data_IF_704475715353
#
_entry.id   IF_704475715353
#
_cell.length_a   1.000
_cell.length_b   1.000
_cell.length_c   1.000
_cell.angle_alpha   90.00
_cell.angle_beta   90.00
_cell.angle_gamma   90.00
#
_symmetry.space_group_name_H-M   'P 1'
#
loop_
_entity.id
_entity.type
_entity.pdbx_description
1 polymer ?
#
# COMPACT_ATOMS: atom_id res chain seq x y z
N UNK A 1 -15.43 27.21 -1.46
CA UNK A 1 -14.33 26.97 -2.44
C UNK A 1 -12.95 27.94 -2.06
N UNK A 2 -12.79 28.72 -1.32
CA UNK A 2 -11.88 29.63 -0.86
C UNK A 2 -10.66 29.39 0.00
N UNK A 3 -10.37 27.62 -0.13
CA UNK A 3 -9.11 27.15 0.08
C UNK A 3 -7.96 27.73 -0.16
N UNK A 4 -7.73 27.98 -1.55
CA UNK A 4 -6.93 28.27 -2.53
C UNK A 4 -7.33 29.37 -3.37
N UNK A 5 -6.09 29.83 -3.97
CA UNK A 5 -5.84 31.83 -3.74
C UNK A 5 -6.86 31.34 -5.51
N UNK A 6 -6.57 32.25 -6.36
CA UNK A 6 -6.66 32.12 -7.84
C UNK A 6 -6.60 31.84 -8.59
N UNK A 7 -4.80 31.80 -8.37
CA UNK A 7 -4.05 31.52 -9.53
C UNK A 7 -4.12 29.82 -9.78
N UNK A 8 -3.33 29.31 -8.47
CA UNK A 8 -3.90 27.78 -7.93
C UNK A 8 -4.96 27.12 -8.44
N UNK A 9 -6.13 27.61 -8.00
CA UNK A 9 -7.50 27.08 -9.42
C UNK A 9 -7.52 27.03 -10.24
N UNK A 10 -6.52 27.69 -10.89
CA UNK A 10 -6.22 27.58 -12.79
C UNK A 10 -5.02 26.97 -12.88
N UNK A 11 -4.48 25.49 -11.97
CA UNK A 11 -3.60 24.99 -12.07
C UNK A 11 -4.18 23.62 -13.27
N UNK A 12 -3.33 22.80 -14.28
CA UNK A 12 -3.75 22.56 -14.94
C UNK A 12 -4.20 21.14 -14.19
N UNK A 13 -3.53 20.52 -12.97
CA UNK A 13 -4.08 19.40 -12.56
C UNK A 13 -5.77 19.28 -11.74
N UNK A 14 -5.86 21.05 -11.53
CA UNK A 14 -7.40 21.10 -10.88
C UNK A 14 -7.83 21.14 -12.17
N UNK A 15 -8.01 22.14 -13.23
CA UNK A 15 -8.42 21.99 -14.42
C UNK A 15 -9.47 20.74 -15.09
N UNK A 16 -8.27 19.78 -15.06
CA UNK A 16 -8.19 18.48 -15.71
C UNK A 16 -8.95 17.61 -14.61
N UNK A 17 -8.54 17.89 -13.62
CA UNK A 17 -9.65 16.54 -12.96
C UNK A 17 -11.19 16.89 -12.38
N UNK A 18 -11.00 18.10 -12.61
CA UNK A 18 -12.59 18.82 -12.15
C UNK A 18 -13.82 17.68 -13.32
N UNK A 19 -13.32 17.99 -14.64
CA UNK A 19 -14.58 17.07 -15.54
C UNK A 19 -14.39 15.68 -15.44
N UNK A 20 -13.81 14.93 -15.00
CA UNK A 20 -13.36 13.83 -14.52
C UNK A 20 -14.23 13.38 -13.28
N UNK A 21 -14.03 14.11 -12.60
CA UNK A 21 -15.04 14.17 -10.90
C UNK A 21 -16.37 14.38 -11.25
N UNK A 22 -16.81 14.88 -12.10
CA UNK A 22 -17.95 15.25 -12.47
C UNK A 22 -19.06 14.40 -12.95
N UNK A 23 -17.73 13.54 -13.63
CA UNK A 23 -18.99 12.49 -14.49
C UNK A 23 -18.39 11.00 -13.31
N UNK A 24 -18.03 11.25 -11.99
CA UNK A 24 -17.84 10.40 -10.81
C UNK A 24 -16.77 9.56 -11.54
N UNK A 25 -15.53 9.79 -12.16
CA UNK A 25 -14.31 9.21 -12.15
C UNK A 25 -12.97 9.75 -11.33
N UNK A 26 -12.73 8.97 -10.73
CA UNK A 26 -11.69 9.66 -9.42
C UNK A 26 -9.99 8.98 -10.07
N UNK A 27 -9.17 9.61 -9.66
CA UNK A 27 -7.96 9.30 -9.69
C UNK A 27 -7.30 9.25 -8.89
N UNK A 28 -6.20 8.55 -7.79
CA UNK A 28 -5.84 8.75 -6.93
C UNK A 28 -4.38 8.02 -6.65
N UNK A 29 -3.19 9.22 -6.94
CA UNK A 29 -1.99 8.59 -6.64
C UNK A 29 -0.70 9.67 -6.05
N UNK A 30 0.22 9.30 -5.15
CA UNK A 30 1.12 10.38 -4.73
C UNK A 30 1.82 11.43 -5.21
N UNK A 31 1.69 11.40 -6.47
CA UNK A 31 1.24 13.16 -7.80
C UNK A 31 0.17 14.26 -7.23
N UNK A 32 -0.61 13.75 -7.25
CA UNK A 32 -2.00 14.35 -6.73
C UNK A 32 -1.31 15.55 -5.85
N UNK A 33 -2.04 16.93 -5.89
CA UNK A 33 -1.85 17.94 -4.87
C UNK A 33 -2.40 17.54 -3.81
N UNK A 34 -2.09 17.86 -3.00
CA UNK A 34 -2.69 16.88 -1.52
C UNK A 34 -4.45 17.18 -1.43
N UNK A 35 -5.06 18.58 -1.54
CA UNK A 35 -5.79 19.02 -1.66
C UNK A 35 -7.41 18.06 -2.39
N UNK A 36 -6.60 18.08 -3.54
CA UNK A 36 -7.23 17.30 -4.73
C UNK A 36 -7.38 15.72 -4.09
N UNK A 37 -6.01 15.03 -3.89
CA UNK A 37 -5.89 13.54 -3.15
C UNK A 37 -7.67 13.82 -1.88
N UNK A 38 -7.38 14.44 -0.77
CA UNK A 38 -8.08 14.82 0.13
C UNK A 38 -9.62 14.78 -0.59
N UNK A 39 -9.88 15.90 -1.38
CA UNK A 39 -11.25 15.73 -2.19
C UNK A 39 -11.69 14.33 -3.21
N UNK A 40 -10.77 13.89 -3.65
CA UNK A 40 -11.41 12.57 -3.91
C UNK A 40 -11.55 11.47 -2.96
N UNK A 41 -10.87 11.49 -1.80
CA UNK A 41 -11.12 10.34 -0.94
C UNK A 41 -12.69 10.98 -0.25
N UNK A 42 -12.82 11.96 0.20
CA UNK A 42 -14.13 12.84 0.48
C UNK A 42 -15.21 11.83 -0.65
N UNK A 43 -15.08 12.42 -1.73
CA UNK A 43 -16.43 12.53 -2.61
C UNK A 43 -16.33 10.57 -2.80
N UNK A 44 -15.01 9.95 -2.93
CA UNK A 44 -15.43 8.81 -3.29
C UNK A 44 -15.90 8.01 -1.28
N UNK A 45 -15.92 8.27 -0.53
CA UNK A 45 -16.69 8.10 1.05
C UNK A 45 -18.00 8.04 0.73
N UNK A 46 -18.50 9.37 -0.04
CA UNK A 46 -19.93 9.76 -0.12
C UNK A 46 -20.23 9.41 -1.28
N UNK A 47 -19.56 8.36 -2.07
CA UNK A 47 -20.13 7.13 -3.11
C UNK A 47 -20.32 8.09 -4.46
N UNK A 48 -20.05 9.84 -4.41
CA UNK A 48 -20.07 10.26 -5.65
C UNK A 48 -19.24 9.70 -6.51
N UNK A 49 -18.13 9.14 -6.53
CA UNK A 49 -16.98 8.51 -7.23
C UNK A 49 -17.86 7.16 -7.47
N UNK A 50 -17.52 6.47 -9.15
CA UNK A 50 -18.12 5.69 -8.83
C UNK A 50 -17.13 4.72 -9.13
N UNK A 51 -16.13 5.24 -10.04
CA UNK A 51 -14.82 4.48 -10.86
C UNK A 51 -13.93 4.82 -9.97
N UNK A 52 -12.61 4.70 -9.64
CA UNK A 52 -11.59 5.08 -9.12
C UNK A 52 -10.66 4.44 -9.59
N UNK A 53 -9.65 5.00 -10.14
CA UNK A 53 -7.88 4.58 -10.34
C UNK A 53 -7.18 5.08 -9.70
N UNK A 54 -6.63 4.12 -8.64
CA UNK A 54 -5.58 4.52 -7.43
C UNK A 54 -4.36 3.78 -7.83
N UNK A 55 -3.35 4.36 -6.91
CA UNK A 55 -2.09 3.67 -7.40
C UNK A 55 -1.98 3.00 -5.45
N UNK A 56 -1.15 1.99 -5.11
CA UNK A 56 -1.40 1.18 -4.12
C UNK A 56 -1.60 1.62 -2.80
N UNK A 57 -1.10 2.97 -2.57
CA UNK A 57 -1.11 3.92 -1.24
C UNK A 57 -2.32 3.94 -0.98
N UNK A 58 -3.60 4.18 -1.93
CA UNK A 58 -4.85 4.10 -1.62
C UNK A 58 -5.23 2.97 -0.77
N UNK A 59 -5.42 1.65 -1.05
CA UNK A 59 -5.64 0.60 -0.29
C UNK A 59 -4.82 0.18 0.43
N UNK A 60 -3.86 1.06 1.23
CA UNK A 60 -2.80 1.19 2.79
C UNK A 60 -3.93 2.07 4.47
N UNK A 61 -4.40 3.19 3.21
CA UNK A 61 -4.60 4.35 3.51
C UNK A 61 -5.98 4.94 4.73
N UNK A 62 -7.42 4.67 4.15
CA UNK A 62 -8.29 4.79 4.79
C UNK A 62 -9.39 3.34 4.66
N UNK A 63 -10.46 3.48 5.30
CA UNK A 63 -11.22 2.05 5.38
C UNK A 63 -12.56 2.77 4.12
N UNK A 64 -12.48 2.75 3.18
CA UNK A 64 -12.61 3.12 1.66
C UNK A 64 -13.01 2.20 0.92
N UNK A 65 -14.38 1.26 1.51
CA UNK A 65 -14.46 -0.26 1.08
C UNK A 65 -15.40 0.26 -0.43
N UNK A 66 -15.03 -0.02 -1.88
CA UNK A 66 -15.72 -0.56 -3.29
C UNK A 66 -16.31 -2.01 -3.10
N UNK A 67 -17.65 -1.75 -3.89
CA UNK A 67 -18.08 -3.16 -4.19
C UNK A 67 -17.35 -4.08 -4.83
N UNK A 68 -16.48 -3.50 -6.00
CA UNK A 68 -15.51 -4.53 -6.86
C UNK A 68 -14.02 -3.78 -6.67
N UNK A 69 -13.32 -4.39 -7.07
CA UNK A 69 -11.62 -4.07 -6.59
C UNK A 69 -11.37 -4.95 -8.23
N UNK A 70 -10.79 -3.86 -9.29
CA UNK A 70 -10.29 -4.36 -10.26
C UNK A 70 -8.03 -4.09 -9.99
N UNK A 71 -7.68 -5.58 -10.24
CA UNK A 71 -5.77 -5.16 -10.87
C UNK A 71 -5.86 -5.25 -12.33
N UNK A 72 -5.35 -4.26 -12.76
CA UNK A 72 -5.12 -3.93 -14.19
C UNK A 72 -3.60 -4.82 -14.81
N UNK A 73 -2.97 -5.10 -13.84
CA UNK A 73 -1.87 -6.03 -13.65
C UNK A 73 -1.24 -6.43 -12.38
N UNK A 74 -0.89 -7.91 -12.72
CA UNK A 74 -0.29 -8.71 -11.84
C UNK A 74 1.53 -8.21 -11.11
N UNK A 75 2.03 -7.30 -11.98
CA UNK A 75 3.15 -6.82 -11.48
C UNK A 75 3.45 -5.81 -11.59
N UNK A 76 4.23 -5.07 -10.53
CA UNK A 76 5.24 -3.98 -10.59
C UNK A 76 6.04 -3.41 -10.25
N UNK A 77 6.51 -2.23 -10.20
CA UNK A 77 7.89 -1.62 -10.12
C UNK A 77 8.12 -1.54 -8.64
N UNK A 78 8.95 -1.90 -7.97
CA UNK A 78 9.39 -1.78 -6.33
C UNK A 78 10.77 -0.89 -5.93
N UNK A 79 11.01 0.02 -7.21
CA UNK A 79 11.79 0.58 -7.41
C UNK A 79 13.27 -0.08 -7.51
N UNK A 80 13.20 -1.19 -7.78
CA UNK A 80 14.22 -1.97 -7.98
C UNK A 80 13.71 -2.76 -9.14
N UNK A 81 12.81 -3.71 -8.83
CA UNK A 81 13.08 -4.62 -9.97
C UNK A 81 11.09 -4.60 -10.72
N UNK A 82 10.86 -5.52 -11.51
CA UNK A 82 9.42 -5.61 -11.93
C UNK A 82 9.23 -6.81 -11.24
N UNK A 83 8.43 -7.35 -10.19
CA UNK A 83 8.16 -8.56 -9.51
C UNK A 83 6.92 -8.50 -9.94
N UNK A 84 6.25 -10.00 -9.50
CA UNK A 84 4.81 -10.10 -9.00
C UNK A 84 4.47 -9.43 -8.39
N UNK A 85 3.36 -8.79 -7.61
CA UNK A 85 2.70 -9.07 -6.56
C UNK A 85 2.69 -9.92 -5.60
N UNK A 86 2.96 -9.33 -4.32
CA UNK A 86 2.92 -10.83 -2.94
C UNK A 86 1.89 -10.93 -2.47
N UNK A 87 1.36 -12.12 -2.35
CA UNK A 87 0.06 -12.48 -1.48
C UNK A 87 -0.42 -11.44 -0.42
N UNK A 88 0.44 -10.66 0.36
CA UNK A 88 0.02 -9.90 1.52
C UNK A 88 -0.59 -8.70 0.35
N UNK A 89 -0.20 -8.58 -0.33
CA UNK A 89 -0.16 -6.96 -0.92
C UNK A 89 -1.86 -7.33 -1.92
N UNK A 90 -2.00 -8.52 -2.24
CA UNK A 90 -2.84 -8.84 -3.21
C UNK A 90 -4.06 -8.61 -1.59
N UNK A 91 -3.68 -9.35 -0.44
CA UNK A 91 -5.11 -9.59 -0.09
C UNK A 91 -5.33 -8.10 0.90
N UNK A 92 -4.42 -7.18 0.83
CA UNK A 92 -4.73 -6.27 1.46
C UNK A 92 -5.75 -5.18 0.95
N UNK A 93 -5.21 -5.26 -0.72
CA UNK A 93 -5.90 -4.65 -1.78
C UNK A 93 -7.28 -5.27 -2.18
N UNK A 94 -7.22 -6.41 -2.28
CA UNK A 94 -8.50 -7.28 -2.24
C UNK A 94 -9.63 -7.09 -1.68
N UNK A 95 -8.77 -7.07 -0.24
CA UNK A 95 -9.61 -6.91 1.11
C UNK A 95 -10.34 -5.60 1.03
N UNK A 96 -10.38 -4.54 0.17
CA UNK A 96 -10.99 -3.39 -0.27
C UNK A 96 -12.86 -3.43 -0.77
N UNK A 97 -12.78 -4.79 -1.34
CA UNK A 97 -13.90 -5.48 -2.38
C UNK A 97 -14.81 -5.92 -1.20
N UNK A 98 -16.42 -5.21 -1.15
CA UNK A 98 -17.47 -5.74 -0.44
C UNK A 98 -17.46 -4.65 0.54
N UNK A 99 -18.97 -3.86 0.24
CA UNK A 99 -18.87 -2.64 1.68
C UNK A 99 -20.11 -3.49 2.62
N UNK A 100 -19.46 -3.77 3.67
CA UNK A 100 -20.29 -4.08 5.18
C UNK A 100 -21.86 -3.41 4.91
N UNK A 101 -22.35 -4.20 4.75
CA UNK A 101 -24.23 -4.28 5.02
C UNK A 101 -24.90 -3.50 3.77
N UNK A 102 -23.61 -3.84 2.65
CA UNK A 102 -24.60 -2.85 1.57
C UNK A 102 -24.43 -3.45 0.19
N UNK A 103 -23.50 -4.96 0.24
CA UNK A 103 -22.95 -5.82 -0.58
C UNK A 103 -23.08 -6.89 -0.20
N UNK A 104 -23.82 -8.40 -0.73
CA UNK A 104 -23.74 -9.70 -0.12
C UNK A 104 -22.12 -10.65 -0.56
N UNK A 105 -21.65 -9.84 -1.20
CA UNK A 105 -20.18 -10.35 -1.61
C UNK A 105 -19.32 -8.96 -2.16
N UNK A 106 -18.17 -9.26 -2.21
CA UNK A 106 -17.06 -8.08 -2.76
C UNK A 106 -16.81 -9.51 -4.16
N UNK A 107 -16.65 -8.37 -4.99
CA UNK A 107 -16.01 -8.89 -6.56
C UNK A 107 -14.50 -8.34 -6.25
N UNK A 108 -13.20 -9.47 -7.07
CA UNK A 108 -12.52 -9.12 -7.30
C UNK A 108 -11.67 -9.91 -8.60
N UNK A 109 -11.15 -8.74 -9.18
CA UNK A 109 -11.20 -9.26 -10.79
C UNK A 109 -9.81 -9.18 -11.08
N UNK A 110 -8.77 -10.16 -11.45
CA UNK A 110 -7.00 -9.79 -11.61
C UNK A 110 -6.94 -9.85 -13.36
N UNK A 111 -6.35 -8.91 -13.65
CA UNK A 111 -6.05 -9.01 -15.07
C UNK A 111 -5.14 -9.74 -15.23
N UNK A 112 -4.96 -10.57 -16.18
CA UNK A 112 -3.46 -11.36 -16.10
C UNK A 112 -3.22 -11.86 -17.60
N UNK A 113 -1.65 -11.54 -17.60
CA UNK A 113 -1.22 -11.73 -19.36
C UNK A 113 -0.38 -13.52 -19.62
N UNK A 114 -0.47 -13.66 -20.90
CA UNK A 114 0.20 -15.39 -20.85
C UNK A 114 1.33 -15.42 -20.67
N UNK A 115 2.12 -14.16 -19.44
CA UNK A 115 3.34 -14.56 -18.61
C UNK A 115 3.05 -15.15 -17.08
N UNK A 116 1.40 -15.02 -17.28
CA UNK A 116 1.29 -15.70 -15.75
C UNK A 116 0.85 -16.90 -15.62
N UNK A 117 1.86 -18.05 -15.25
CA UNK A 117 1.90 -19.49 -14.58
C UNK A 117 0.82 -19.33 -13.54
N UNK A 118 -0.17 -20.81 -14.22
CA UNK A 118 -1.05 -21.36 -12.40
C UNK A 118 -0.64 -21.28 -11.30
N UNK A 119 0.99 -21.42 -11.34
CA UNK A 119 1.54 -21.78 -9.78
C UNK A 119 1.53 -20.26 -9.70
N UNK A 120 2.41 -19.19 -9.86
CA UNK A 120 2.43 -18.09 -10.17
C UNK A 120 1.05 -16.92 -9.79
N UNK A 121 -0.02 -17.79 -10.78
CA UNK A 121 -1.64 -17.09 -9.99
C UNK A 121 -1.65 -17.77 -8.75
N UNK A 122 -1.77 -18.76 -8.53
CA UNK A 122 -2.25 -19.45 -7.02
C UNK A 122 -1.16 -18.61 -6.18
N UNK A 123 -0.55 -18.31 -6.05
CA UNK A 123 0.70 -18.37 -4.91
C UNK A 123 0.25 -16.43 -5.26
N UNK A 124 0.12 -15.81 -6.16
CA UNK A 124 -0.91 -14.47 -5.73
C UNK A 124 -2.18 -14.47 -4.63
N UNK A 125 -3.17 -15.41 -5.28
CA UNK A 125 -4.96 -15.55 -4.66
C UNK A 125 -5.06 -16.49 -3.34
N UNK A 126 -3.87 -17.32 -3.42
CA UNK A 126 -4.09 -18.09 -2.17
C UNK A 126 -2.81 -18.48 -1.18
N UNK A 127 -1.56 -17.20 -1.62
CA UNK A 127 -1.00 -17.27 -0.86
C UNK A 127 -0.55 -17.39 0.68
N UNK A 128 0.15 -17.03 1.60
CA UNK A 128 -0.36 -16.55 2.51
C UNK A 128 0.28 -15.30 3.12
N UNK A 129 -0.09 -14.44 3.86
CA UNK A 129 0.21 -13.16 4.10
C UNK A 129 1.81 -12.90 4.29
N UNK A 130 2.64 -11.92 3.74
CA UNK A 130 4.00 -12.20 4.21
C UNK A 130 4.41 -11.84 5.72
N UNK A 131 5.51 -12.62 5.92
CA UNK A 131 6.22 -12.20 7.14
C UNK A 131 5.95 -10.97 7.64
N UNK A 132 6.03 -10.23 9.17
CA UNK A 132 6.39 -8.75 9.28
C UNK A 132 8.34 -8.95 9.47
N UNK A 133 9.30 -8.83 8.53
CA UNK A 133 10.62 -8.83 8.67
C UNK A 133 10.88 -7.45 9.23
N UNK A 134 12.10 -8.00 10.06
CA UNK A 134 12.54 -6.35 10.68
C UNK A 134 12.90 -5.80 9.22
N UNK A 135 13.46 -4.65 9.01
CA UNK A 135 13.83 -4.00 8.26
C UNK A 135 14.75 -3.05 9.13
N UNK A 136 15.47 -3.86 10.11
CA UNK A 136 16.15 -2.38 11.03
C UNK A 136 17.97 -2.78 10.36
N UNK A 137 18.34 -1.41 10.75
CA UNK A 137 19.29 -1.29 10.07
C UNK A 137 19.90 0.24 10.63
N UNK A 138 21.34 0.05 10.91
CA UNK A 138 22.03 1.13 11.68
C UNK A 138 21.89 2.21 10.84
N UNK A 139 21.78 3.38 11.68
CA UNK A 139 21.93 4.99 10.78
C UNK A 139 23.18 6.05 11.69
N UNK A 140 23.92 6.60 10.99
CA UNK A 140 24.98 7.92 11.63
C UNK A 140 24.15 8.58 12.88
N UNK A 141 23.14 8.83 12.52
CA UNK A 141 22.07 10.16 13.15
C UNK A 141 21.74 8.94 14.76
N UNK A 142 21.08 7.38 14.57
CA UNK A 142 20.71 6.92 15.65
C UNK A 142 22.16 6.51 16.35
N UNK A 143 23.34 5.82 16.10
CA UNK A 143 24.44 5.86 16.39
C UNK A 143 24.77 7.33 17.70
N UNK A 144 24.74 8.47 16.93
CA UNK A 144 25.32 9.23 17.35
C UNK A 144 24.35 9.87 18.65
N UNK A 145 22.95 9.88 18.32
CA UNK A 145 21.95 9.94 19.72
C UNK A 145 22.34 9.02 20.57
N UNK A 146 22.42 7.48 20.45
CA UNK A 146 22.58 6.61 21.61
C UNK A 146 23.86 7.11 22.62
N UNK A 147 25.18 7.22 21.65
CA UNK A 147 26.23 7.77 22.45
C UNK A 147 26.25 9.33 23.50
N UNK A 148 24.92 9.72 22.42
CA UNK A 148 24.96 11.11 23.28
C UNK A 148 24.37 10.75 24.82
N UNK A 149 23.34 9.82 24.89
CA UNK A 149 22.58 9.79 26.06
C UNK A 149 23.31 8.69 26.96
N UNK A 150 24.00 9.53 27.76
CA UNK A 150 24.91 8.30 29.00
C UNK A 150 24.69 6.95 29.71
N UNK A 151 23.15 6.78 29.54
CA UNK A 151 22.75 5.48 30.04
C UNK A 151 22.09 4.64 29.08
N UNK A 152 22.14 4.69 27.73
CA UNK A 152 21.94 3.77 26.72
C UNK A 152 23.04 3.60 26.30
N UNK A 153 23.15 2.47 26.00
CA UNK A 153 23.98 1.10 25.84
C UNK A 153 23.78 1.05 23.87
N UNK A 154 24.17 0.82 23.12
CA UNK A 154 24.26 0.64 21.33
C UNK A 154 23.91 -0.80 21.33
N UNK A 155 25.07 -1.30 22.21
CA UNK A 155 24.82 -2.76 21.96
C UNK A 155 23.58 -3.31 22.80
N UNK A 156 23.25 -2.81 23.66
CA UNK A 156 21.60 -3.31 24.50
C UNK A 156 20.63 -3.11 23.62
N UNK A 157 20.91 -2.10 22.63
CA UNK A 157 19.20 -1.95 21.47
C UNK A 157 19.10 -2.53 20.52
N UNK A 158 20.77 -3.04 19.83
CA UNK A 158 20.72 -4.24 18.97
C UNK A 158 20.58 -5.53 19.35
N UNK A 159 20.87 -6.20 20.68
CA UNK A 159 20.40 -7.32 21.18
C UNK A 159 19.01 -6.86 21.78
N UNK A 160 18.24 -6.42 21.84
CA UNK A 160 16.57 -5.92 21.62
C UNK A 160 15.98 -5.99 20.24
N UNK A 161 16.77 -5.89 19.36
CA UNK A 161 16.06 -5.38 17.90
C UNK A 161 15.48 -6.33 17.40
N UNK A 162 13.99 -6.28 17.11
CA UNK A 162 13.55 -7.20 15.79
C UNK A 162 14.16 -8.10 15.13
N UNK A 163 15.25 -7.73 14.55
CA UNK A 163 15.83 -8.33 13.74
C UNK A 163 16.71 -9.37 14.21
N UNK A 164 17.39 -8.96 15.51
CA UNK A 164 18.27 -10.18 16.48
C UNK A 164 17.38 -11.34 16.82
N UNK A 165 15.75 -10.63 17.11
CA UNK A 165 15.07 -11.74 17.86
C UNK A 165 14.51 -12.80 16.67
N UNK A 166 14.46 -12.32 15.65
CA UNK A 166 13.83 -12.91 14.49
C UNK A 166 15.46 -14.11 14.10
N UNK A 167 16.88 -13.50 13.94
CA UNK A 167 17.55 -14.31 13.85
C UNK A 167 17.88 -15.87 14.81
N UNK A 168 17.94 -15.20 16.37
CA UNK A 168 17.53 -15.90 17.13
C UNK A 168 16.51 -16.99 17.30
N UNK A 169 15.64 -16.77 16.90
CA UNK A 169 14.49 -17.48 16.78
C UNK A 169 14.44 -18.45 15.79
N UNK A 170 14.81 -18.12 14.86
CA UNK A 170 15.43 -18.82 13.28
C UNK A 170 16.56 -19.99 13.37
N UNK A 171 17.59 -20.04 14.52
CA UNK A 171 18.52 -20.84 14.81
C UNK A 171 18.15 -22.20 14.92
N UNK A 172 17.30 -22.52 16.02
CA UNK A 172 17.01 -24.11 15.95
C UNK A 172 16.16 -24.58 14.84
N UNK A 173 15.91 -24.59 13.71
CA UNK A 173 14.55 -24.53 13.14
C UNK A 173 16.00 -24.88 11.74
N UNK A 174 16.82 -24.07 11.88
CA UNK A 174 18.16 -24.33 10.85
C UNK A 174 19.38 -25.28 11.35
N UNK A 175 19.04 -25.57 12.54
CA UNK A 175 20.05 -26.81 12.55
C UNK A 175 19.40 -28.60 12.69
N UNK A 176 17.84 -28.31 12.73
CA UNK A 176 16.69 -29.33 12.78
C UNK A 176 16.54 -29.81 11.15
N UNK A 177 16.81 -29.03 10.11
CA UNK A 177 16.56 -28.90 9.07
C UNK A 177 17.60 -29.33 8.39
N UNK A 178 19.06 -30.36 8.85
CA UNK A 178 20.25 -30.91 8.22
C UNK A 178 19.96 -31.90 8.55
#
# INVERSE_FOLDING_TARGET
MDVLNEEDRRLPQVENVLPLLRRGIGIHHGGLLPILKETVEILFGEGLIKALFATETFAMGLNMPARTVLFTASRKFDGKDFRWITSGEYIQMSGRAGRRGLDEKGIVILMIDEQVSPVVGKAIVQGKPDPINSAFHLTYNMVLNLLRVEEINPEYMLERSFYQFQNQASIPDLYNSK
#
